data_IF_674738045268
#
_entry.id   IF_674738045268
#
_cell.length_a   1.000
_cell.length_b   1.000
_cell.length_c   1.000
_cell.angle_alpha   90.00
_cell.angle_beta   90.00
_cell.angle_gamma   90.00
#
_symmetry.space_group_name_H-M   'P 1'
#
loop_
_entity.id
_entity.type
_entity.pdbx_description
1 polymer ?
#
# COMPACT_ATOMS: atom_id res chain seq x y z
N UNK A 1 -3.51 -70.86 30.33
CA UNK A 1 -4.29 -69.77 30.38
C UNK A 1 -4.34 -69.20 29.58
N UNK A 2 -6.38 -69.47 28.56
CA UNK A 2 -5.79 -68.61 27.21
C UNK A 2 -7.93 -67.99 28.08
N UNK A 3 -8.12 -67.24 28.53
CA UNK A 3 -9.42 -66.82 28.52
C UNK A 3 -9.72 -65.24 27.48
N UNK A 4 -10.45 -65.72 26.93
CA UNK A 4 -11.38 -64.45 25.90
C UNK A 4 -12.52 -64.10 26.23
N UNK A 5 -12.19 -62.83 26.73
CA UNK A 5 -13.57 -62.01 26.82
C UNK A 5 -13.52 -60.59 26.45
N UNK A 6 -14.05 -59.55 26.12
CA UNK A 6 -15.20 -59.51 25.52
C UNK A 6 -15.32 -58.09 24.99
N UNK A 7 -15.30 -57.83 23.59
CA UNK A 7 -15.49 -56.21 23.03
C UNK A 7 -16.99 -56.22 22.96
N UNK A 8 -17.36 -54.52 23.59
CA UNK A 8 -18.71 -54.49 23.48
C UNK A 8 -19.18 -53.70 22.39
N UNK A 9 -20.24 -54.51 21.36
CA UNK A 9 -20.51 -53.93 20.32
C UNK A 9 -21.41 -52.38 20.17
N UNK A 10 -20.97 -51.07 20.01
CA UNK A 10 -21.93 -49.99 20.01
C UNK A 10 -22.57 -49.76 19.01
N UNK A 11 -23.53 -50.08 19.03
CA UNK A 11 -24.76 -50.13 18.07
C UNK A 11 -24.79 -48.64 17.11
N UNK A 12 -24.76 -49.12 16.13
CA UNK A 12 -25.09 -48.06 14.43
C UNK A 12 -26.36 -47.97 14.42
N UNK A 13 -26.47 -46.52 14.82
CA UNK A 13 -28.11 -45.73 14.73
C UNK A 13 -28.48 -45.95 13.58
N UNK A 14 -28.50 -46.26 12.13
CA UNK A 14 -28.95 -45.84 10.66
C UNK A 14 -30.31 -45.03 10.96
N UNK A 15 -29.96 -43.68 11.03
CA UNK A 15 -30.70 -42.61 10.55
C UNK A 15 -31.04 -42.55 9.33
N UNK A 16 -32.09 -43.21 8.66
CA UNK A 16 -32.50 -42.77 7.26
C UNK A 16 -33.16 -41.36 7.02
N UNK A 17 -32.31 -40.58 6.44
CA UNK A 17 -32.79 -39.20 6.26
C UNK A 17 -33.42 -39.31 4.34
N UNK A 18 -34.36 -38.53 4.18
CA UNK A 18 -34.72 -39.11 2.86
C UNK A 18 -33.86 -37.95 1.90
N UNK A 19 -33.83 -38.76 0.23
CA UNK A 19 -33.45 -38.29 -0.50
C UNK A 19 -34.00 -37.28 -1.18
N UNK A 20 -33.92 -35.05 -0.85
CA UNK A 20 -34.27 -34.67 -1.03
C UNK A 20 -33.24 -33.85 -2.34
N UNK A 21 -34.25 -33.50 -3.52
CA UNK A 21 -33.70 -32.93 -5.22
C UNK A 21 -32.33 -31.66 -4.50
N UNK A 22 -31.40 -32.57 -5.45
CA UNK A 22 -30.53 -31.21 -5.82
C UNK A 22 -31.32 -30.14 -6.53
N UNK A 23 -30.77 -28.82 -5.51
CA UNK A 23 -31.00 -27.63 -5.85
C UNK A 23 -29.83 -26.61 -6.55
N UNK A 24 -30.00 -26.06 -7.60
CA UNK A 24 -28.64 -25.25 -8.12
C UNK A 24 -28.18 -24.05 -7.21
N UNK A 25 -26.54 -24.53 -7.59
CA UNK A 25 -26.22 -23.06 -6.90
C UNK A 25 -26.37 -21.84 -6.76
N UNK A 26 -27.14 -20.69 -5.75
CA UNK A 26 -27.52 -19.25 -6.09
C UNK A 26 -26.00 -19.03 -6.84
N UNK A 27 -25.76 -18.45 -8.25
CA UNK A 27 -24.77 -17.82 -8.81
C UNK A 27 -25.14 -16.06 -8.16
N UNK A 28 -24.71 -15.50 -7.33
CA UNK A 28 -25.00 -14.59 -7.17
C UNK A 28 -23.82 -13.59 -6.05
N UNK A 29 -23.27 -12.97 -6.75
CA UNK A 29 -22.59 -11.53 -6.71
C UNK A 29 -22.09 -11.55 -5.22
N UNK A 30 -20.70 -11.36 -5.14
CA UNK A 30 -20.24 -10.61 -4.69
C UNK A 30 -20.28 -8.93 -4.37
N UNK A 31 -20.55 -8.50 -3.62
CA UNK A 31 -20.12 -7.06 -3.24
C UNK A 31 -20.31 -6.85 -1.65
N UNK A 32 -18.90 -6.41 -0.89
CA UNK A 32 -19.11 -4.49 -0.76
C UNK A 32 -17.56 -4.10 -1.42
N UNK A 33 -17.29 -4.36 -2.29
CA UNK A 33 -16.25 -3.37 -2.47
C UNK A 33 -16.58 -1.80 -3.25
N UNK A 34 -16.34 -0.95 -2.40
CA UNK A 34 -16.83 0.36 -2.73
C UNK A 34 -16.27 0.91 -3.96
N UNK A 35 -17.29 1.28 -5.05
CA UNK A 35 -17.73 1.66 -6.09
C UNK A 35 -16.20 2.49 -6.60
N UNK A 36 -15.29 1.90 -7.07
CA UNK A 36 -14.27 2.49 -7.53
C UNK A 36 -15.13 4.29 -8.55
N UNK A 37 -13.82 5.07 -8.03
CA UNK A 37 -14.62 6.32 -8.49
C UNK A 37 -14.12 6.74 -10.05
N UNK A 38 -15.58 7.32 -10.66
CA UNK A 38 -15.58 6.99 -11.75
C UNK A 38 -14.36 7.97 -12.64
N UNK A 39 -13.96 7.47 -13.55
CA UNK A 39 -12.83 8.49 -14.66
C UNK A 39 -13.78 9.42 -15.38
N UNK A 40 -13.06 10.23 -16.18
CA UNK A 40 -13.46 11.19 -17.02
C UNK A 40 -12.63 11.12 -18.92
N UNK A 41 -13.60 11.55 -19.63
CA UNK A 41 -12.94 11.33 -20.72
C UNK A 41 -13.43 12.71 -21.30
N UNK A 42 -12.87 13.17 -22.25
CA UNK A 42 -13.62 14.12 -23.51
C UNK A 42 -13.91 13.39 -24.57
N UNK A 43 -15.01 14.49 -24.71
CA UNK A 43 -16.14 13.69 -25.74
C UNK A 43 -15.40 13.33 -26.71
N UNK A 44 -14.14 13.97 -27.72
CA UNK A 44 -13.39 13.40 -28.89
C UNK A 44 -12.34 12.69 -27.81
N UNK A 45 -11.65 13.05 -27.43
CA UNK A 45 -10.19 12.66 -26.91
C UNK A 45 -10.30 10.96 -26.93
N UNK A 46 -8.90 10.52 -27.14
CA UNK A 46 -8.48 9.17 -27.32
C UNK A 46 -8.16 8.61 -25.40
N UNK A 47 -8.16 9.83 -24.66
CA UNK A 47 -7.77 9.10 -23.16
C UNK A 47 -8.80 9.30 -22.16
N UNK A 48 -8.75 8.98 -21.28
CA UNK A 48 -9.53 8.96 -20.17
C UNK A 48 -8.60 9.16 -18.67
N UNK A 49 -8.90 9.80 -18.03
CA UNK A 49 -8.55 11.02 -17.01
C UNK A 49 -9.16 10.70 -15.41
N UNK A 50 -8.58 11.47 -14.64
CA UNK A 50 -9.22 11.60 -13.12
C UNK A 50 -9.36 13.10 -13.15
N UNK A 51 -10.26 13.35 -12.05
CA UNK A 51 -11.31 14.41 -12.12
C UNK A 51 -10.33 15.81 -11.90
N UNK A 52 -10.65 16.85 -12.28
CA UNK A 52 -9.79 18.14 -12.13
C UNK A 52 -8.74 18.05 -13.51
N UNK A 53 -8.45 17.18 -14.14
CA UNK A 53 -7.46 16.90 -15.21
C UNK A 53 -7.54 18.15 -16.26
N UNK A 54 -6.25 19.00 -16.50
CA UNK A 54 -6.75 20.04 -17.24
C UNK A 54 -6.86 19.78 -19.09
N UNK A 55 -6.84 18.83 -19.19
CA UNK A 55 -7.20 17.96 -20.50
C UNK A 55 -9.07 17.72 -20.71
N UNK A 56 -9.43 18.14 -19.31
CA UNK A 56 -11.04 18.15 -19.17
C UNK A 56 -11.41 19.25 -19.09
N UNK A 57 -10.51 20.70 -19.47
CA UNK A 57 -11.10 21.84 -19.00
C UNK A 57 -12.47 22.04 -20.34
N UNK A 58 -12.52 21.48 -21.50
CA UNK A 58 -13.54 21.89 -22.83
C UNK A 58 -14.66 20.95 -22.24
N UNK A 59 -14.09 19.20 -21.77
CA UNK A 59 -15.33 18.88 -21.87
C UNK A 59 -15.27 17.43 -20.47
N UNK A 60 -16.33 17.19 -20.20
CA UNK A 60 -16.18 16.17 -19.05
C UNK A 60 -17.33 15.37 -19.13
N UNK A 61 -16.89 13.76 -19.38
CA UNK A 61 -17.69 13.16 -19.80
C UNK A 61 -17.92 12.00 -18.46
N UNK A 62 -17.94 12.21 -17.39
CA UNK A 62 -17.63 10.38 -16.31
C UNK A 62 -18.16 9.57 -16.99
N UNK A 63 -17.60 8.56 -16.46
CA UNK A 63 -17.46 6.90 -17.35
C UNK A 63 -17.40 6.28 -15.99
N UNK A 64 -17.31 4.62 -16.11
CA UNK A 64 -16.50 3.79 -15.39
C UNK A 64 -15.52 3.30 -15.89
N UNK A 65 -14.65 2.89 -15.18
CA UNK A 65 -13.24 2.47 -15.75
C UNK A 65 -13.57 1.38 -16.65
N UNK A 66 -14.11 0.13 -15.96
CA UNK A 66 -14.43 -0.67 -17.67
C UNK A 66 -14.92 -0.22 -18.47
N UNK A 67 -15.79 0.82 -18.68
CA UNK A 67 -16.27 1.61 -20.15
C UNK A 67 -15.25 2.06 -20.89
N UNK A 68 -14.33 3.00 -20.22
CA UNK A 68 -13.52 3.77 -20.61
C UNK A 68 -12.48 3.24 -21.15
N UNK A 69 -12.24 1.33 -20.58
CA UNK A 69 -11.35 0.30 -21.64
C UNK A 69 -12.13 -0.17 -22.76
N UNK A 70 -13.13 -0.32 -22.52
CA UNK A 70 -14.41 -0.89 -23.70
C UNK A 70 -14.56 0.19 -24.73
N UNK A 71 -14.10 1.17 -24.82
CA UNK A 71 -14.05 2.33 -25.61
C UNK A 71 -12.35 2.50 -26.18
N UNK A 72 -11.42 1.72 -26.05
CA UNK A 72 -10.29 1.61 -26.14
C UNK A 72 -9.46 2.82 -25.36
N UNK A 73 -10.07 3.55 -24.95
CA UNK A 73 -9.49 4.86 -24.24
C UNK A 73 -8.20 4.97 -23.20
N UNK A 74 -6.81 4.96 -23.74
CA UNK A 74 -5.98 5.32 -22.92
C UNK A 74 -5.89 6.17 -21.83
N UNK A 75 -5.11 5.67 -20.79
CA UNK A 75 -4.80 6.29 -18.98
C UNK A 75 -4.15 7.92 -20.18
N UNK A 76 -4.56 8.94 -19.41
CA UNK A 76 -3.85 10.10 -19.69
C UNK A 76 -2.29 9.91 -18.71
N UNK A 77 -1.16 10.39 -19.28
CA UNK A 77 0.28 10.09 -18.81
C UNK A 77 0.41 11.39 -17.63
N UNK A 78 -0.65 12.36 -17.85
CA UNK A 78 -0.63 13.74 -17.39
C UNK A 78 -1.28 13.73 -15.85
N UNK A 79 -2.38 13.04 -15.57
CA UNK A 79 -2.95 12.91 -14.46
C UNK A 79 -3.07 11.59 -13.97
N UNK A 80 -2.46 10.43 -14.66
CA UNK A 80 -2.43 8.93 -14.33
C UNK A 80 -3.52 8.03 -13.44
N UNK A 81 -4.70 8.17 -14.44
CA UNK A 81 -5.89 7.79 -13.94
C UNK A 81 -6.07 6.72 -13.74
N UNK A 82 -6.67 5.81 -12.85
CA UNK A 82 -6.58 4.67 -12.38
C UNK A 82 -7.33 3.09 -13.09
N UNK A 83 -6.21 2.41 -13.31
CA UNK A 83 -6.69 0.92 -14.11
C UNK A 83 -5.60 1.12 -15.11
N UNK A 84 -4.23 1.91 -14.63
CA UNK A 84 -2.79 1.19 -15.51
C UNK A 84 -2.91 0.30 -14.16
N UNK A 85 -3.18 -1.30 -14.98
CA UNK A 85 -2.72 -2.10 -14.44
C UNK A 85 -0.78 -2.02 -14.90
N UNK A 86 -0.32 -1.95 -14.00
CA UNK A 86 1.25 -2.03 -14.07
C UNK A 86 1.97 -3.19 -14.80
N UNK A 87 1.83 -2.80 -16.02
CA UNK A 87 2.93 -3.53 -17.24
C UNK A 87 4.43 -3.15 -16.93
N UNK A 88 5.62 -3.78 -17.28
CA UNK A 88 6.67 -3.33 -17.07
C UNK A 88 7.02 -1.71 -17.41
N UNK A 89 6.27 -0.77 -17.58
CA UNK A 89 6.58 0.66 -17.75
C UNK A 89 5.69 1.44 -16.65
N UNK A 90 4.68 0.82 -15.65
CA UNK A 90 3.97 1.48 -14.98
C UNK A 90 4.37 1.43 -13.59
N UNK A 91 3.87 2.39 -13.03
CA UNK A 91 4.17 2.23 -11.80
C UNK A 91 3.13 1.68 -10.52
N UNK A 92 3.64 0.97 -9.63
CA UNK A 92 2.72 -0.36 -9.20
C UNK A 92 1.88 0.71 -7.95
N UNK A 93 0.89 0.84 -8.26
CA UNK A 93 -0.04 1.92 -7.15
C UNK A 93 -1.18 0.51 -6.41
N UNK A 94 -0.35 0.64 -5.12
CA UNK A 94 -1.65 -0.03 -3.74
C UNK A 94 -3.27 0.32 -3.96
N UNK A 95 -3.23 1.70 -4.30
CA UNK A 95 -4.48 2.18 -4.06
C UNK A 95 -5.62 1.32 -4.82
N UNK A 96 -5.21 0.68 -5.84
CA UNK A 96 -5.77 -0.19 -6.63
C UNK A 96 -5.82 -0.80 -6.81
N UNK A 97 -5.12 -1.94 -6.02
CA UNK A 97 -4.35 -2.97 -5.84
C UNK A 97 -5.24 -4.06 -4.60
N UNK A 98 -6.57 -3.12 -4.22
CA UNK A 98 -7.34 -3.62 -3.04
C UNK A 98 -6.77 -4.25 -2.11
N UNK A 99 -5.80 -3.78 -1.91
CA UNK A 99 -4.86 -4.44 -0.50
C UNK A 99 -5.22 -4.24 0.94
N UNK A 100 -5.48 -5.43 1.58
CA UNK A 100 -5.88 -4.83 3.20
C UNK A 100 -4.42 -4.70 4.15
N UNK A 101 -3.51 -5.61 3.39
CA UNK A 101 -2.62 -5.15 4.11
C UNK A 101 -0.90 -4.85 3.41
N UNK A 102 0.21 -4.56 3.88
CA UNK A 102 1.33 -4.13 3.39
C UNK A 102 2.19 -5.48 3.10
N UNK A 103 1.45 -6.56 3.78
CA UNK A 103 2.39 -7.63 3.51
C UNK A 103 2.23 -8.82 2.13
N UNK A 104 0.88 -8.16 1.79
CA UNK A 104 -0.19 -8.83 0.76
C UNK A 104 0.85 -7.84 -1.20
N UNK A 105 0.95 -7.15 -1.09
CA UNK A 105 1.75 -6.98 -2.02
C UNK A 105 2.68 -7.75 -2.86
N UNK A 106 2.49 -6.67 -4.20
CA UNK A 106 3.23 -7.95 -5.14
C UNK A 106 4.42 -6.93 -5.65
N UNK A 107 5.91 -7.53 -4.87
CA UNK A 107 7.16 -7.21 -4.78
C UNK A 107 7.35 -6.70 -6.82
N UNK A 108 6.87 -7.66 -7.49
CA UNK A 108 7.38 -7.98 -8.86
C UNK A 108 7.11 -7.03 -9.65
N UNK A 109 6.13 -5.90 -9.35
CA UNK A 109 5.78 -4.99 -10.11
C UNK A 109 6.40 -3.59 -9.62
N UNK A 110 7.09 -3.49 -8.71
CA UNK A 110 7.60 -2.52 -7.58
C UNK A 110 8.61 -1.95 -8.71
N UNK A 111 8.99 -0.35 -8.15
CA UNK A 111 10.16 0.43 -8.48
C UNK A 111 11.46 0.02 -7.82
N UNK A 112 12.70 -0.95 -8.53
CA UNK A 112 13.54 -1.12 -7.82
C UNK A 112 14.57 0.18 -7.95
N UNK A 113 14.61 0.58 -6.31
CA UNK A 113 15.92 1.84 -6.26
C UNK A 113 16.86 1.57 -5.47
N UNK A 114 17.40 2.43 -5.26
CA UNK A 114 18.90 2.20 -4.75
C UNK A 114 19.25 3.37 -3.30
N UNK A 115 19.19 3.39 -2.11
CA UNK A 115 19.15 4.37 -1.18
C UNK A 115 20.27 5.01 -0.83
N UNK A 116 20.76 6.02 -1.98
CA UNK A 116 21.96 7.02 -1.61
C UNK A 116 22.39 7.77 -0.32
N UNK A 117 20.86 8.36 -0.02
CA UNK A 117 21.30 8.93 1.56
C UNK A 117 20.07 8.91 2.05
N UNK A 118 19.96 9.13 3.62
CA UNK A 118 18.99 9.39 4.36
C UNK A 118 19.31 10.23 5.14
N UNK A 119 17.66 11.23 4.66
CA UNK A 119 18.03 12.75 5.18
C UNK A 119 16.97 12.76 6.19
N UNK A 120 16.57 12.12 6.84
CA UNK A 120 15.50 12.09 7.97
C UNK A 120 14.88 10.96 8.02
N UNK A 121 14.36 10.39 9.06
CA UNK A 121 13.67 8.87 9.51
C UNK A 121 12.51 8.65 8.55
N UNK A 122 11.74 10.10 7.61
CA UNK A 122 10.69 9.61 7.11
C UNK A 122 11.38 10.10 6.11
N UNK A 123 12.40 10.22 5.49
CA UNK A 123 12.91 10.96 4.09
C UNK A 123 14.55 10.97 3.95
N UNK A 124 14.11 9.98 2.53
CA UNK A 124 15.75 9.27 1.69
C UNK A 124 15.78 9.96 0.85
N UNK A 125 17.07 10.22 -0.31
CA UNK A 125 17.30 10.10 -1.61
C UNK A 125 17.64 8.64 -2.15
N UNK A 126 16.84 8.10 -2.98
CA UNK A 126 16.94 6.86 -3.78
C UNK A 126 17.78 7.09 -5.63
N UNK A 127 18.22 6.54 -5.86
CA UNK A 127 18.35 6.24 -7.41
C UNK A 127 17.79 4.93 -7.88
N UNK A 128 16.92 5.65 -9.04
CA UNK A 128 16.30 4.24 -9.43
C UNK A 128 16.83 3.17 -10.33
N UNK A 129 16.87 2.21 -10.40
CA UNK A 129 17.30 0.95 -10.71
C UNK A 129 16.74 1.06 -12.65
N UNK A 130 17.50 0.58 -13.53
CA UNK A 130 16.62 0.56 -14.95
C UNK A 130 16.35 2.03 -15.46
N UNK A 131 15.12 1.87 -15.90
CA UNK A 131 14.49 2.87 -16.77
C UNK A 131 13.44 3.43 -15.78
N UNK A 132 13.63 4.74 -15.47
CA UNK A 132 12.62 5.51 -14.35
C UNK A 132 11.10 5.23 -15.10
N UNK A 133 10.08 4.74 -14.52
CA UNK A 133 8.86 4.74 -15.09
C UNK A 133 8.20 6.35 -15.63
N UNK A 134 7.30 6.28 -15.93
CA UNK A 134 6.56 7.83 -16.10
C UNK A 134 6.11 8.41 -14.73
N UNK A 135 7.02 10.12 -14.94
CA UNK A 135 6.79 10.57 -13.83
C UNK A 135 7.88 10.65 -12.78
N UNK A 136 8.98 9.54 -12.74
CA UNK A 136 10.38 9.39 -12.19
C UNK A 136 11.57 9.68 -12.65
N UNK A 137 12.41 10.63 -11.77
CA UNK A 137 13.37 10.61 -12.30
C UNK A 137 14.86 9.80 -11.77
N UNK A 138 15.59 10.15 -12.64
CA UNK A 138 16.28 9.12 -12.35
C UNK A 138 17.16 8.95 -10.34
N UNK A 139 17.00 10.18 -10.11
CA UNK A 139 17.11 10.54 -8.76
C UNK A 139 16.02 11.28 -8.31
N UNK A 140 15.70 10.58 -6.95
CA UNK A 140 14.21 11.10 -6.04
C UNK A 140 14.82 11.15 -4.99
N UNK A 141 14.24 12.51 -4.36
CA UNK A 141 13.60 12.29 -2.70
C UNK A 141 12.63 12.03 -2.33
N UNK A 142 12.46 11.07 -1.48
CA UNK A 142 11.29 10.11 -1.06
C UNK A 142 10.94 10.52 0.33
N UNK A 143 9.44 11.05 0.42
CA UNK A 143 8.72 10.65 1.55
C UNK A 143 8.23 9.78 1.53
N UNK A 144 8.50 8.91 3.03
CA UNK A 144 7.62 7.76 3.22
C UNK A 144 6.32 7.90 3.63
N UNK A 145 5.48 7.38 2.68
CA UNK A 145 3.96 7.58 3.53
C UNK A 145 3.52 7.24 4.27
N UNK A 146 2.44 7.64 5.22
CA UNK A 146 1.89 7.10 6.26
C UNK A 146 2.27 7.01 7.68
N UNK A 147 3.68 7.84 7.80
CA UNK A 147 4.36 7.71 9.11
C UNK A 147 5.07 9.12 8.89
N UNK A 148 5.16 9.26 10.23
CA UNK A 148 5.70 10.96 10.67
C UNK A 148 6.96 10.81 11.73
N UNK A 149 8.38 10.74 11.69
CA UNK A 149 9.25 10.65 12.86
C UNK A 149 9.55 11.99 13.12
N UNK A 150 9.88 11.59 14.12
CA UNK A 150 10.11 13.40 15.04
C UNK A 150 10.76 13.72 14.62
N UNK A 151 11.35 15.27 14.56
CA UNK A 151 12.08 15.60 13.13
C UNK A 151 13.52 15.88 14.39
N UNK A 152 14.80 16.20 13.02
CA UNK A 152 15.71 16.11 13.72
C UNK A 152 16.31 17.20 12.70
N UNK A 153 16.16 17.53 11.86
CA UNK A 153 17.32 18.27 10.89
C UNK A 153 16.11 19.79 10.55
N UNK A 154 15.08 20.46 11.32
CA UNK A 154 14.07 21.59 11.04
C UNK A 154 14.98 22.69 11.60
N UNK A 155 15.14 23.63 10.74
CA UNK A 155 15.86 25.13 11.14
C UNK A 155 15.10 25.46 12.27
N UNK A 156 13.93 25.84 12.70
CA UNK A 156 13.76 26.17 13.51
C UNK A 156 12.92 25.49 14.75
N UNK A 157 12.93 24.22 14.85
CA UNK A 157 12.95 23.45 15.23
C UNK A 157 14.08 22.38 16.21
N UNK A 158 14.10 22.35 17.93
CA UNK A 158 15.53 21.72 18.43
C UNK A 158 14.67 19.86 18.01
N UNK A 159 15.97 19.27 18.22
CA UNK A 159 15.51 17.75 17.62
C UNK A 159 14.74 17.45 18.42
N UNK A 160 13.91 17.21 18.27
CA UNK A 160 12.49 15.81 18.88
C UNK A 160 13.14 15.03 19.87
N UNK A 161 12.21 14.47 20.58
CA UNK A 161 12.42 13.35 21.49
C UNK A 161 12.60 12.32 20.65
N UNK A 162 13.35 11.36 20.66
CA UNK A 162 13.39 10.27 19.94
C UNK A 162 13.85 10.13 18.61
N UNK A 163 13.92 11.52 17.72
CA UNK A 163 14.48 11.55 16.31
C UNK A 163 15.87 11.34 15.84
N UNK A 164 16.56 11.67 16.66
CA UNK A 164 17.75 10.49 16.62
C UNK A 164 18.11 9.05 16.35
N UNK A 165 17.51 8.48 17.04
CA UNK A 165 17.25 7.29 17.17
C UNK A 165 16.26 6.89 15.79
N UNK A 166 15.32 7.56 15.26
CA UNK A 166 14.56 7.38 14.29
C UNK A 166 15.27 7.20 13.32
N UNK A 167 16.34 8.32 12.83
CA UNK A 167 16.86 8.39 11.83
C UNK A 167 18.06 8.24 11.66
N UNK A 168 18.73 7.20 12.81
CA UNK A 168 19.67 6.01 12.93
C UNK A 168 19.30 4.58 12.50
N UNK A 169 18.19 4.36 13.18
CA UNK A 169 17.34 3.18 12.60
C UNK A 169 17.18 3.21 10.79
N UNK A 170 16.84 4.31 10.65
CA UNK A 170 16.57 4.54 8.77
C UNK A 170 17.46 4.68 8.22
N UNK A 171 19.01 4.83 8.63
CA UNK A 171 20.36 4.98 8.18
C UNK A 171 20.64 3.35 8.04
N UNK A 172 20.37 2.40 9.19
CA UNK A 172 20.45 1.27 9.28
C UNK A 172 20.17 0.21 8.59
N UNK A 173 19.15 0.82 8.39
CA UNK A 173 18.12 -0.52 7.44
C UNK A 173 18.04 -0.23 6.33
N UNK A 174 18.66 1.36 5.72
CA UNK A 174 18.16 1.45 4.28
C UNK A 174 19.35 2.17 3.64
N UNK A 175 20.83 2.34 4.05
CA UNK A 175 21.75 3.20 3.57
C UNK A 175 22.23 2.49 3.24
N UNK A 176 22.41 2.46 1.78
CA UNK A 176 22.95 1.51 0.75
C UNK A 176 22.53 0.42 0.05
N UNK A 177 21.60 0.16 0.62
CA UNK A 177 20.79 -1.09 0.09
C UNK A 177 19.79 -0.62 -0.97
N UNK A 178 19.47 -1.77 -1.58
CA UNK A 178 18.34 -2.10 -2.66
C UNK A 178 16.81 -2.11 -2.12
N UNK A 179 16.19 -1.47 -2.32
CA UNK A 179 14.77 -1.44 -2.10
C UNK A 179 13.74 -1.35 -3.29
N UNK A 180 13.00 -1.24 -2.82
CA UNK A 180 11.16 -1.46 -3.86
C UNK A 180 10.50 -0.57 -3.59
N UNK A 181 9.90 0.47 -4.85
CA UNK A 181 9.00 1.65 -4.41
C UNK A 181 8.13 0.94 -5.10
N UNK A 182 6.60 1.37 -4.16
CA UNK A 182 4.92 1.24 -4.46
C UNK A 182 4.59 2.98 -3.80
N UNK A 183 3.41 3.13 -4.76
CA UNK A 183 3.10 4.31 -4.70
C UNK A 183 1.36 4.24 -4.03
N UNK A 184 0.85 5.06 -3.91
CA UNK A 184 -0.33 5.13 -3.74
C UNK A 184 -0.96 6.49 -4.53
N UNK A 185 -2.34 7.11 -4.21
CA UNK A 185 -3.10 8.37 -5.25
C UNK A 185 -1.98 8.96 -5.46
N UNK A 186 -1.61 9.91 -4.94
CA UNK A 186 -0.94 11.07 -4.91
C UNK A 186 0.84 10.69 -5.20
N UNK A 187 1.51 10.71 -6.37
CA UNK A 187 2.78 10.73 -6.94
C UNK A 187 3.93 11.63 -5.92
N UNK A 188 3.53 12.94 -5.42
CA UNK A 188 4.29 14.10 -5.32
C UNK A 188 3.39 14.92 -3.70
N UNK A 189 4.29 15.22 -3.09
CA UNK A 189 3.79 16.64 -2.03
C UNK A 189 3.94 18.03 -2.52
N UNK A 190 3.56 18.61 -1.55
CA UNK A 190 3.50 19.61 -2.75
C UNK A 190 4.81 20.77 -2.63
N UNK A 191 6.07 20.01 -2.11
CA UNK A 191 7.42 20.30 -2.06
C UNK A 191 7.57 19.31 -3.43
N UNK A 192 7.19 18.66 -3.84
CA UNK A 192 7.60 17.72 -5.13
C UNK A 192 8.01 16.28 -5.12
N UNK A 193 8.59 15.96 -3.46
CA UNK A 193 9.33 14.85 -2.75
C UNK A 193 8.35 13.70 -3.44
N UNK A 194 8.42 12.88 -4.04
CA UNK A 194 7.80 11.40 -4.52
C UNK A 194 7.40 10.85 -2.92
N UNK A 195 6.13 11.01 -3.24
CA UNK A 195 5.36 9.79 -1.80
C UNK A 195 5.47 8.32 -2.30
N UNK A 196 6.07 7.53 -1.31
CA UNK A 196 5.86 6.44 -1.59
C UNK A 196 6.10 5.01 -0.46
N UNK A 197 5.53 3.92 -0.22
CA UNK A 197 6.15 2.43 0.58
C UNK A 197 7.42 2.07 0.22
N UNK A 198 7.89 1.94 0.73
CA UNK A 198 9.91 1.62 0.52
C UNK A 198 9.33 -0.37 1.03
N UNK A 199 9.86 -1.01 0.41
CA UNK A 199 9.97 -2.68 0.73
C UNK A 199 10.76 -2.97 0.48
N UNK A 200 11.34 -4.25 1.54
CA UNK A 200 12.85 -4.71 1.81
C UNK A 200 12.89 -5.86 0.86
N UNK A 201 13.81 -5.93 0.41
CA UNK A 201 14.34 -7.27 -0.13
C UNK A 201 13.34 -8.41 0.63
N UNK A 202 13.28 -8.59 1.60
CA UNK A 202 12.44 -9.51 2.04
C UNK A 202 10.70 -9.61 2.19
N UNK A 203 10.12 -8.27 1.60
CA UNK A 203 9.14 -8.17 1.45
C UNK A 203 8.31 -7.36 2.53
N UNK A 204 8.81 -7.15 3.31
CA UNK A 204 8.82 -6.58 4.74
C UNK A 204 8.64 -4.94 4.55
N UNK A 205 7.44 -4.16 4.12
CA UNK A 205 6.84 -2.53 3.97
C UNK A 205 8.04 -1.88 5.67
N UNK A 206 8.97 -1.12 5.10
CA UNK A 206 9.57 -0.62 6.10
C UNK A 206 8.98 0.63 6.48
N UNK A 207 8.24 1.19 6.04
CA UNK A 207 7.10 2.44 6.56
C UNK A 207 5.98 2.10 7.96
N UNK A 208 5.53 0.57 7.50
CA UNK A 208 4.54 -0.18 8.30
C UNK A 208 6.18 -0.33 9.61
N UNK A 209 6.96 -1.16 9.49
CA UNK A 209 8.13 -1.55 10.23
C UNK A 209 8.50 -0.28 11.57
N UNK A 210 8.50 1.12 10.91
CA UNK A 210 8.95 2.37 11.52
C UNK A 210 7.51 2.67 12.26
N UNK A 211 6.56 2.23 12.41
CA UNK A 211 5.35 2.59 13.22
C UNK A 211 5.64 1.49 13.78
N UNK A 212 5.42 0.35 13.89
CA UNK A 212 5.12 -1.04 14.60
C UNK A 212 6.31 -1.08 15.56
N UNK A 213 7.65 -0.73 15.04
CA UNK A 213 8.87 -0.86 16.43
C UNK A 213 8.96 0.90 16.78
N UNK A 214 7.67 1.60 16.84
CA UNK A 214 7.56 3.17 17.45
C UNK A 214 9.36 3.83 17.25
N UNK A 215 9.25 3.76 15.79
CA UNK A 215 10.26 5.09 15.26
C UNK A 215 9.19 5.89 14.87
N UNK A 216 8.31 5.87 14.71
CA UNK A 216 7.21 7.05 14.09
C UNK A 216 6.27 6.87 14.78
N UNK A 217 5.37 7.78 14.27
CA UNK A 217 3.84 7.69 14.47
C UNK A 217 2.84 7.68 13.29
N UNK A 218 2.41 7.16 13.33
CA UNK A 218 1.21 6.76 11.82
C UNK A 218 0.66 8.02 11.52
N UNK A 219 0.69 8.65 10.54
CA UNK A 219 0.18 9.88 10.04
C UNK A 219 -1.04 9.98 9.31
N UNK A 220 -2.03 9.36 10.40
CA UNK A 220 -3.11 9.15 9.79
C UNK A 220 -4.11 10.37 9.53
N UNK A 221 -4.10 11.78 9.24
CA UNK A 221 -4.17 12.76 8.88
C UNK A 221 -4.64 13.01 7.57
N UNK A 222 -3.96 12.07 6.56
CA UNK A 222 -4.06 12.09 5.63
C UNK A 222 -4.72 10.92 4.93
N UNK A 223 -5.66 10.16 3.63
CA UNK A 223 -5.95 8.88 3.66
C UNK A 223 -4.61 8.85 2.56
N UNK A 224 -4.21 7.14 2.77
CA UNK A 224 -3.31 5.97 2.56
C UNK A 224 -4.13 4.84 2.48
N UNK A 225 -3.50 4.41 1.80
CA UNK A 225 -4.05 2.85 1.39
C UNK A 225 -3.95 1.87 2.76
N UNK A 226 -2.98 1.87 2.72
CA UNK A 226 -2.69 1.10 4.47
C UNK A 226 -2.95 1.23 5.61
N UNK A 227 -4.02 2.62 5.86
CA UNK A 227 -4.28 3.52 6.75
C UNK A 227 -4.72 2.90 8.24
N UNK A 228 -5.76 1.90 8.24
CA UNK A 228 -6.22 1.06 9.00
C UNK A 228 -5.11 0.03 9.76
N UNK A 229 -4.14 -0.40 8.67
CA UNK A 229 -2.95 -1.36 9.35
C UNK A 229 -1.76 -0.34 9.92
N UNK A 230 -1.63 0.79 9.53
CA UNK A 230 -0.66 1.79 10.88
C UNK A 230 -1.27 2.47 11.43
N UNK A 231 -2.37 2.26 12.05
CA UNK A 231 -3.21 2.84 12.82
C UNK A 231 -3.13 1.49 14.24
N UNK A 232 -3.51 0.07 13.62
CA UNK A 232 -2.97 -0.86 14.59
C UNK A 232 -2.12 -1.04 15.02
N UNK A 233 -0.78 -0.92 14.02
CA UNK A 233 0.18 -1.05 14.49
C UNK A 233 0.94 -0.27 16.17
N UNK A 234 0.44 1.26 15.43
CA UNK A 234 0.59 2.27 16.26
C UNK A 234 0.24 1.76 17.64
N UNK A 235 -0.64 1.45 17.79
CA UNK A 235 -1.62 1.07 18.85
C UNK A 235 -1.12 -0.69 19.59
N UNK A 236 -0.33 -1.20 18.90
CA UNK A 236 0.89 -2.09 19.20
C UNK A 236 1.69 -1.97 20.09
N UNK A 237 2.39 -0.92 19.38
CA UNK A 237 3.55 -0.59 19.56
C UNK A 237 3.38 0.55 20.83
N UNK A 238 2.34 1.38 21.37
CA UNK A 238 1.83 1.88 22.41
C UNK A 238 1.66 0.84 23.52
N UNK A 239 0.69 -0.01 22.89
CA UNK A 239 0.64 -1.07 24.33
C UNK A 239 1.65 -1.85 24.90
N UNK A 240 2.79 -2.17 23.69
CA UNK A 240 4.08 -2.41 24.19
C UNK A 240 4.97 -1.51 25.04
N UNK A 241 4.90 -0.36 24.64
CA UNK A 241 5.69 0.61 25.22
C UNK A 241 7.18 0.74 24.19
N UNK A 242 6.86 0.58 23.04
CA UNK A 242 8.15 0.46 22.24
C UNK A 242 8.77 1.77 21.76
N UNK A 243 9.93 1.99 21.33
CA UNK A 243 10.56 3.59 20.86
C UNK A 243 10.08 4.48 21.73
N UNK A 244 9.24 5.20 20.59
CA UNK A 244 8.74 6.59 20.99
C UNK A 244 7.81 6.33 22.18
N UNK A 245 7.35 5.23 22.36
CA UNK A 245 6.18 5.01 23.41
C UNK A 245 7.04 4.53 24.75
N UNK A 246 8.42 4.37 24.90
CA UNK A 246 8.97 3.76 26.00
C UNK A 246 9.01 4.89 26.62
N UNK A 247 8.12 4.49 28.29
CA UNK A 247 8.47 5.02 29.94
C UNK A 247 7.58 6.25 29.08
N UNK A 248 6.09 6.26 28.82
CA UNK A 248 5.38 6.82 28.59
C UNK A 248 3.92 6.17 29.19
N UNK A 249 4.09 6.71 31.15
CA UNK A 249 2.86 6.12 31.79
C UNK A 249 1.99 7.79 32.34
#
# INVERSE_FOLDING_TARGET
MMTRLAFPILLAVFMLFPLSCARAAPDGASAPGGALAPVFATKTGTKYHRDGCPSLSKSRVALSLSEALDRGLEPCSVCDPPGRLPGPAGRYRIDQASLTSSAEADLSLMTAARVSAVVDGDTVKVDILGTPPSGLKLREKVRLLGVDTPETVHPNKGVERFGKESSAYTRERLLGREVLLAFDWDLRDGFGRLLAYIYLSDGRCFNAELVEQGYAHAYLKYPFAFKDEFGALQAGARAGGKGLWAGAD
#
